data_IF_045786026653
#
_entry.id   IF_045786026653
#
_cell.length_a   1.000
_cell.length_b   1.000
_cell.length_c   1.000
_cell.angle_alpha   90.00
_cell.angle_beta   90.00
_cell.angle_gamma   90.00
#
_symmetry.space_group_name_H-M   'P 1'
#
loop_
_entity.id
_entity.type
_entity.pdbx_description
1 polymer ?
#
# COMPACT_ATOMS: atom_id res chain seq x y z
N UNK A 1 14.76 -7.91 14.88
CA UNK A 1 14.71 -7.65 13.85
C UNK A 1 15.32 -6.39 13.06
N UNK A 2 15.22 -4.93 13.90
CA UNK A 2 15.58 -3.76 13.25
C UNK A 2 16.70 -3.76 13.80
N UNK A 3 18.08 -4.45 14.57
CA UNK A 3 19.46 -4.38 13.83
C UNK A 3 20.00 -4.96 12.72
N UNK A 4 19.44 -6.04 12.27
CA UNK A 4 19.43 -6.65 11.02
C UNK A 4 19.15 -5.66 9.84
N UNK A 5 17.67 -5.29 9.99
CA UNK A 5 17.46 -4.07 9.02
C UNK A 5 18.22 -3.04 8.37
N UNK A 6 18.97 -2.09 9.83
CA UNK A 6 20.22 -1.41 10.23
C UNK A 6 21.07 -1.89 9.30
N UNK A 7 21.68 -2.79 9.50
CA UNK A 7 23.33 -3.01 9.31
C UNK A 7 22.94 -3.57 7.48
N UNK A 8 21.88 -4.61 7.33
CA UNK A 8 21.73 -4.74 5.55
C UNK A 8 21.40 -3.13 4.92
N UNK A 9 20.31 -2.57 5.25
CA UNK A 9 20.50 -0.95 4.17
C UNK A 9 21.37 0.03 5.06
N UNK A 10 22.28 -0.63 5.76
CA UNK A 10 23.35 0.84 5.97
C UNK A 10 22.19 1.93 6.28
N UNK A 11 21.61 1.69 7.61
CA UNK A 11 21.28 3.38 8.28
C UNK A 11 22.41 3.49 8.87
N UNK A 12 22.18 5.45 8.82
CA UNK A 12 23.53 6.10 10.03
C UNK A 12 22.06 6.22 10.66
N UNK A 13 20.85 6.00 11.12
CA UNK A 13 20.14 6.27 12.50
C UNK A 13 19.84 5.22 13.11
N UNK A 14 18.80 5.39 14.40
CA UNK A 14 18.48 4.11 15.01
C UNK A 14 17.11 3.60 14.47
N UNK A 15 17.31 2.52 14.34
CA UNK A 15 15.78 1.81 14.12
C UNK A 15 15.40 0.80 15.31
N UNK A 16 14.09 1.42 15.62
CA UNK A 16 13.95 0.93 16.75
C UNK A 16 12.61 0.33 16.19
N UNK A 17 12.14 -0.88 16.83
CA UNK A 17 11.12 -1.76 16.34
C UNK A 17 9.99 -1.65 17.72
N UNK A 18 8.35 -1.68 17.31
CA UNK A 18 7.12 -1.48 17.73
C UNK A 18 6.30 -2.73 17.95
N UNK A 19 6.73 -3.56 17.94
CA UNK A 19 6.11 -5.30 17.96
C UNK A 19 4.79 -5.32 18.87
N UNK A 20 5.31 -4.47 19.94
CA UNK A 20 3.14 -4.72 20.26
C UNK A 20 2.45 -3.47 20.20
N UNK A 21 3.07 -2.39 19.17
CA UNK A 21 2.24 -1.23 18.99
C UNK A 21 2.20 -0.14 19.92
N UNK A 22 3.00 -0.30 21.00
CA UNK A 22 3.51 0.86 22.18
C UNK A 22 3.50 2.26 22.19
N UNK A 23 4.53 1.92 20.71
CA UNK A 23 5.33 3.62 19.99
C UNK A 23 3.65 4.28 19.69
N UNK A 24 3.15 3.50 18.99
CA UNK A 24 1.76 3.68 17.81
C UNK A 24 0.53 4.28 18.44
N UNK A 25 0.75 3.92 19.36
CA UNK A 25 -0.86 3.64 20.57
C UNK A 25 -0.62 4.83 21.20
N UNK A 26 0.89 5.45 21.75
CA UNK A 26 1.19 6.43 22.78
C UNK A 26 1.08 7.58 21.91
N UNK A 27 1.56 7.40 20.64
CA UNK A 27 1.27 8.50 19.52
C UNK A 27 -0.10 8.85 19.18
N UNK A 28 -0.86 8.13 19.03
CA UNK A 28 -2.46 8.23 18.33
C UNK A 28 -3.50 8.62 19.85
N UNK A 29 -2.71 8.45 21.20
CA UNK A 29 -2.96 8.72 22.51
C UNK A 29 -3.19 10.12 22.73
N UNK A 30 -1.30 10.58 22.46
CA UNK A 30 -1.81 12.11 22.32
C UNK A 30 -1.75 13.10 21.02
N UNK A 31 -2.66 12.48 20.46
CA UNK A 31 -2.93 12.81 19.41
C UNK A 31 -2.50 13.61 18.11
N UNK A 32 -0.68 12.97 18.34
CA UNK A 32 0.40 13.67 17.74
C UNK A 32 0.08 12.44 15.73
N UNK A 33 -0.12 10.96 16.07
CA UNK A 33 -0.80 11.19 14.61
C UNK A 33 -0.90 9.34 14.70
N UNK A 34 -2.26 8.90 14.09
CA UNK A 34 -3.13 8.12 14.22
C UNK A 34 -2.32 7.10 12.82
N UNK A 35 -1.89 5.98 13.00
CA UNK A 35 -1.11 5.48 11.83
C UNK A 35 -2.46 4.72 11.05
N UNK A 36 -2.30 4.42 9.78
CA UNK A 36 -3.76 3.92 9.22
C UNK A 36 -3.17 2.03 9.52
N UNK A 37 -4.24 1.23 9.80
CA UNK A 37 -4.03 0.01 10.18
C UNK A 37 -4.87 -0.82 9.53
N UNK A 38 -4.09 -2.13 8.63
CA UNK A 38 -4.53 -3.00 8.07
C UNK A 38 -4.77 -4.09 8.72
N UNK A 39 -6.08 -4.59 9.33
CA UNK A 39 -6.47 -5.94 9.68
C UNK A 39 -6.53 -7.13 8.70
N UNK A 40 -6.68 -6.75 7.75
CA UNK A 40 -7.32 -8.15 6.61
C UNK A 40 -6.03 -8.27 5.78
N UNK A 41 -5.78 -9.05 6.41
CA UNK A 41 -4.24 -10.12 5.58
C UNK A 41 -4.21 -11.22 4.86
N UNK A 42 -5.23 -11.47 4.55
CA UNK A 42 -5.55 -13.30 4.25
C UNK A 42 -5.31 -13.37 2.89
N UNK A 43 -4.94 -12.18 1.84
CA UNK A 43 -4.81 -12.35 0.60
C UNK A 43 -3.04 -11.86 0.45
N UNK A 44 -2.53 -11.43 1.31
CA UNK A 44 -0.88 -11.50 1.19
C UNK A 44 -0.57 -12.88 2.09
N UNK A 45 -1.10 -13.56 3.06
CA UNK A 45 -0.83 -14.52 3.56
C UNK A 45 -0.94 -15.72 2.06
N UNK A 46 -2.21 -15.74 1.68
CA UNK A 46 -2.36 -16.40 0.28
C UNK A 46 -1.21 -16.61 -0.89
N UNK A 47 -1.16 -14.85 -1.25
CA UNK A 47 0.06 -14.46 -2.21
C UNK A 47 1.64 -15.37 -1.86
N UNK A 48 2.07 -15.22 -0.94
CA UNK A 48 3.20 -16.03 -0.73
C UNK A 48 3.02 -17.48 -1.04
N UNK A 49 4.38 -17.61 -1.61
CA UNK A 49 4.30 -19.43 -1.62
C UNK A 49 5.57 -19.77 -1.04
N UNK A 50 5.18 -21.04 -0.88
CA UNK A 50 5.91 -21.92 0.34
C UNK A 50 7.83 -21.62 -0.07
N UNK A 51 8.24 -21.48 1.07
CA UNK A 51 9.54 -20.94 1.11
C UNK A 51 10.40 -19.22 1.29
N UNK A 52 9.07 -19.08 1.67
CA UNK A 52 9.77 -17.28 2.00
C UNK A 52 9.73 -17.23 3.99
N UNK A 53 10.51 -17.25 4.48
CA UNK A 53 10.99 -17.14 5.81
C UNK A 53 10.18 -15.44 6.34
N UNK A 54 9.70 -14.98 5.53
CA UNK A 54 9.25 -13.80 6.05
C UNK A 54 7.57 -13.98 6.20
N UNK A 55 7.32 -13.89 7.74
CA UNK A 55 5.66 -13.84 7.97
C UNK A 55 5.41 -12.55 8.21
N UNK A 56 4.03 -11.80 7.38
CA UNK A 56 3.42 -10.50 7.77
C UNK A 56 2.77 -10.98 9.26
N UNK A 57 3.28 -11.64 9.96
CA UNK A 57 3.00 -11.98 11.38
C UNK A 57 2.70 -11.49 12.25
N UNK A 58 2.11 -9.69 12.08
CA UNK A 58 1.56 -9.31 13.59
C UNK A 58 0.41 -9.72 13.68
N UNK A 59 -0.12 -10.11 14.71
CA UNK A 59 -0.93 -11.03 15.09
C UNK A 59 -2.29 -9.95 14.33
N UNK A 60 -2.39 -8.61 14.89
CA UNK A 60 -3.27 -7.95 14.98
C UNK A 60 -3.32 -6.86 13.10
N UNK A 61 -2.57 -7.36 12.64
CA UNK A 61 -2.13 -6.95 11.18
C UNK A 61 -1.02 -5.96 10.85
N UNK A 62 -1.28 -4.93 9.72
CA UNK A 62 0.24 -4.15 9.66
C UNK A 62 -0.10 -2.64 9.67
N UNK A 63 0.64 -1.56 9.59
CA UNK A 63 0.83 0.18 9.79
C UNK A 63 1.13 0.25 8.20
N UNK A 64 0.34 0.99 7.81
CA UNK A 64 0.62 1.76 6.53
C UNK A 64 1.54 2.71 7.46
N UNK A 65 2.32 3.84 6.46
CA UNK A 65 4.20 3.93 6.86
C UNK A 65 3.17 5.40 6.73
N UNK A 66 3.94 5.74 8.26
CA UNK A 66 3.44 7.42 8.38
C UNK A 66 5.07 8.35 8.90
N UNK A 67 5.10 9.14 9.25
CA UNK A 67 6.28 10.46 8.56
C UNK A 67 5.17 11.09 10.07
N UNK A 68 6.21 11.25 11.30
CA UNK A 68 5.79 12.30 12.41
C UNK A 68 7.53 13.04 12.79
N UNK A 69 7.25 14.48 12.92
CA UNK A 69 8.20 15.24 13.36
C UNK A 69 8.46 15.70 14.71
N UNK A 70 8.90 15.69 15.56
CA UNK A 70 8.86 16.42 16.89
C UNK A 70 9.54 17.21 17.20
N UNK A 71 9.17 18.60 17.83
CA UNK A 71 10.10 19.37 18.59
C UNK A 71 11.14 18.77 19.97
N UNK A 72 11.56 19.89 20.11
CA UNK A 72 12.47 19.39 21.53
C UNK A 72 11.33 18.90 22.67
N UNK A 73 10.52 19.76 22.71
CA UNK A 73 9.50 19.89 23.89
C UNK A 73 8.34 18.82 23.60
N UNK A 74 8.38 18.02 22.25
CA UNK A 74 7.71 17.20 21.99
C UNK A 74 6.03 17.72 20.95
N UNK A 75 6.41 19.26 21.10
CA UNK A 75 5.60 19.80 19.39
C UNK A 75 5.34 19.41 18.27
N UNK A 76 4.17 19.15 17.82
CA UNK A 76 4.09 18.33 16.48
C UNK A 76 4.89 19.31 15.32
N UNK A 77 5.82 18.98 14.51
CA UNK A 77 6.54 20.16 13.19
C UNK A 77 5.60 19.82 12.18
N UNK A 78 5.91 18.39 12.24
CA UNK A 78 5.05 17.64 10.90
C UNK A 78 4.52 15.99 11.34
N UNK A 79 3.83 16.17 10.32
CA UNK A 79 3.03 15.09 10.72
C UNK A 79 2.29 14.56 9.08
N UNK A 80 2.65 13.27 8.59
CA UNK A 80 1.77 12.71 7.60
C UNK A 80 1.51 11.16 7.73
N UNK A 81 0.53 10.74 7.04
CA UNK A 81 0.38 9.29 7.28
C UNK A 81 0.01 9.02 5.95
N UNK A 82 0.18 7.65 5.10
CA UNK A 82 -0.03 6.77 3.92
C UNK A 82 -1.67 6.47 4.15
N UNK A 83 -2.61 6.72 3.19
CA UNK A 83 -3.93 5.96 3.35
C UNK A 83 -4.14 5.14 1.97
N UNK A 84 -4.25 4.07 2.00
CA UNK A 84 -4.07 3.63 0.76
C UNK A 84 -5.84 3.48 -0.52
N UNK A 85 -5.94 4.08 -1.39
CA UNK A 85 -6.76 4.68 -2.29
C UNK A 85 -6.79 3.91 -3.33
N UNK A 86 -7.71 3.85 -4.06
CA UNK A 86 -8.06 3.37 -5.54
C UNK A 86 -7.00 4.18 -6.67
N UNK A 87 -6.40 5.62 -6.61
CA UNK A 87 -5.31 5.47 -7.41
C UNK A 87 -4.09 5.40 -6.51
N UNK A 88 -3.65 5.28 -5.84
CA UNK A 88 -2.43 5.07 -4.86
C UNK A 88 -2.20 3.57 -4.06
N UNK A 89 -2.66 2.33 -4.44
CA UNK A 89 -2.75 0.99 -3.89
C UNK A 89 -1.37 0.83 -3.68
N UNK A 90 -0.36 1.28 -4.06
CA UNK A 90 1.39 1.12 -3.68
C UNK A 90 1.24 2.27 -2.79
N UNK A 91 0.81 3.02 -2.00
CA UNK A 91 0.59 3.41 -0.61
C UNK A 91 1.75 3.00 0.46
N UNK A 92 1.59 2.34 0.28
CA UNK A 92 2.65 1.81 1.60
C UNK A 92 4.27 1.91 1.69
N UNK A 93 4.38 1.89 0.19
CA UNK A 93 5.58 2.56 -0.42
C UNK A 93 6.06 4.01 -0.76
N UNK A 94 5.21 4.71 -0.79
CA UNK A 94 5.15 6.17 -0.67
C UNK A 94 5.31 6.79 0.39
N UNK A 95 6.35 7.99 0.03
CA UNK A 95 6.75 8.57 1.32
C UNK A 95 6.64 10.09 0.72
N UNK A 96 6.41 10.99 1.44
CA UNK A 96 6.53 12.56 1.54
C UNK A 96 8.00 12.77 1.29
N UNK A 97 8.34 13.55 -0.52
CA UNK A 97 9.82 14.07 -0.37
C UNK A 97 10.18 14.54 0.75
N UNK A 98 11.76 14.62 1.05
CA UNK A 98 12.23 15.04 2.43
C UNK A 98 12.21 16.54 2.15
N UNK A 99 12.55 16.74 0.53
CA UNK A 99 13.01 18.42 0.76
C UNK A 99 10.95 19.21 1.15
N UNK A 100 10.39 18.31 0.90
CA UNK A 100 8.78 19.16 0.88
C UNK A 100 8.65 18.53 2.13
N UNK A 101 8.97 17.94 3.40
CA UNK A 101 8.67 17.61 4.82
C UNK A 101 9.67 18.83 5.83
N UNK A 102 11.40 19.05 4.56
CA UNK A 102 11.68 20.02 5.81
C UNK A 102 11.39 21.33 5.16
N UNK A 103 10.87 21.96 4.23
CA UNK A 103 9.78 23.05 4.30
C UNK A 103 9.36 23.31 4.84
N UNK A 104 8.41 22.37 5.52
CA UNK A 104 7.20 22.56 6.34
C UNK A 104 7.68 22.73 7.98
N UNK A 105 8.78 21.74 8.01
CA UNK A 105 9.30 22.43 9.52
C UNK A 105 10.32 23.40 9.72
N UNK A 106 11.17 23.98 8.74
CA UNK A 106 11.02 25.37 8.65
C UNK A 106 10.30 26.48 8.16
N UNK A 107 8.81 26.36 7.85
CA UNK A 107 8.07 27.11 8.10
C UNK A 107 7.49 27.45 9.32
N UNK A 108 7.12 26.27 9.78
CA UNK A 108 6.80 25.91 11.30
C UNK A 108 7.77 26.42 12.18
N UNK A 109 9.28 26.57 11.65
CA UNK A 109 9.88 27.23 13.17
C UNK A 109 10.44 28.61 12.68
N UNK A 110 10.03 29.11 11.44
CA UNK A 110 9.81 30.48 11.27
C UNK A 110 8.79 31.78 11.36
N UNK A 111 7.78 30.89 11.66
CA UNK A 111 6.66 31.93 11.67
C UNK A 111 6.70 31.82 13.09
N UNK A 112 7.68 31.08 13.92
CA UNK A 112 7.44 31.38 15.60
C UNK A 112 6.23 30.77 15.82
N UNK A 113 5.24 30.25 15.08
CA UNK A 113 3.95 29.55 15.30
C UNK A 113 3.50 29.25 16.59
N UNK A 114 2.53 29.96 17.36
CA UNK A 114 1.99 30.53 18.79
C UNK A 114 2.59 29.01 19.85
N UNK A 115 3.59 29.17 20.21
CA UNK A 115 4.04 28.57 21.19
C UNK A 115 3.45 27.41 21.99
N UNK A 116 2.95 26.50 21.19
CA UNK A 116 2.24 25.18 21.34
C UNK A 116 1.03 24.77 20.93
N UNK A 117 1.03 25.12 19.41
CA UNK A 117 0.28 24.72 18.16
C UNK A 117 0.84 23.19 17.47
N UNK A 118 0.30 22.09 17.55
CA UNK A 118 0.88 20.91 16.49
C UNK A 118 0.25 21.47 15.02
N UNK A 119 1.34 21.21 14.02
CA UNK A 119 1.48 21.06 12.75
C UNK A 119 -0.06 20.19 12.48
N UNK A 120 -1.03 20.61 11.52
CA UNK A 120 -1.71 20.08 11.13
C UNK A 120 -1.48 18.31 10.35
N UNK A 121 -2.23 17.44 10.00
CA UNK A 121 -2.15 16.55 9.39
C UNK A 121 -2.00 16.94 7.62
N UNK A 122 -0.83 16.63 6.94
CA UNK A 122 -0.39 17.02 5.78
C UNK A 122 -1.68 15.69 4.93
N UNK A 123 -2.50 16.46 4.24
CA UNK A 123 -3.15 15.57 2.99
C UNK A 123 -2.60 15.15 1.86
N UNK A 124 -2.38 15.98 1.53
CA UNK A 124 -1.37 16.03 -0.13
C UNK A 124 -0.12 16.51 -0.57
N UNK A 125 0.90 15.26 0.20
CA UNK A 125 2.45 15.88 0.11
C UNK A 125 2.75 15.28 -1.29
N UNK A 126 4.04 16.01 -1.64
CA UNK A 126 4.16 15.81 -3.04
C UNK A 126 5.05 14.17 -2.68
N UNK A 127 4.34 13.17 -3.51
CA UNK A 127 5.33 12.34 -2.43
C UNK A 127 6.29 11.60 -3.83
N UNK A 128 7.48 10.73 -3.10
CA UNK A 128 8.87 10.31 -4.17
C UNK A 128 8.20 9.04 -5.24
N UNK A 129 7.17 8.29 -4.51
CA UNK A 129 6.95 7.47 -5.60
C UNK A 129 5.09 7.27 -5.55
N UNK A 130 4.33 7.84 -6.93
CA UNK A 130 3.15 7.46 -7.17
C UNK A 130 2.88 6.29 -7.12
N UNK A 131 1.87 5.60 -6.10
CA UNK A 131 2.21 4.11 -6.10
C UNK A 131 0.78 3.45 -7.74
N UNK A 132 0.80 2.61 -7.66
CA UNK A 132 -0.37 1.47 -8.85
C UNK A 132 -1.82 2.02 -8.73
N UNK A 133 -2.59 2.46 -10.09
CA UNK A 133 -3.94 2.87 -9.48
C UNK A 133 -4.43 1.32 -10.27
N UNK A 134 -5.84 1.11 -9.20
CA UNK A 134 -6.40 -0.30 -9.04
C UNK A 134 -6.84 -0.72 -9.92
N UNK A 135 -6.36 0.52 -11.20
CA UNK A 135 -7.21 -0.35 -12.91
C UNK A 135 -6.15 -1.35 -13.27
N UNK A 136 -4.90 -0.50 -13.09
CA UNK A 136 -3.42 -1.75 -13.59
C UNK A 136 -3.19 -2.26 -12.67
N UNK A 137 -3.21 -2.19 -11.36
CA UNK A 137 -2.65 -3.61 -10.50
C UNK A 137 -3.62 -4.70 -10.76
N UNK A 138 -5.11 -4.65 -10.36
CA UNK A 138 -5.91 -6.06 -10.75
C UNK A 138 -5.27 -6.85 -12.27
N UNK A 139 -5.48 -5.85 -12.88
CA UNK A 139 -5.29 -7.01 -14.11
C UNK A 139 -3.34 -7.96 -13.93
N UNK A 140 -2.44 -7.36 -13.71
CA UNK A 140 -1.33 -7.73 -13.44
C UNK A 140 -1.33 -8.53 -12.13
N UNK A 141 -2.09 -8.60 -11.30
CA UNK A 141 -2.49 -9.98 -9.97
C UNK A 141 -3.54 -11.21 -10.88
N UNK A 142 -4.40 -10.76 -11.51
CA UNK A 142 -4.71 -11.50 -12.13
C UNK A 142 -4.05 -12.71 -13.11
N UNK A 143 -3.35 -11.54 -13.93
CA UNK A 143 -2.34 -12.11 -14.89
C UNK A 143 -1.16 -13.30 -14.53
N UNK A 144 -0.76 -12.59 -13.13
CA UNK A 144 -0.12 -13.32 -12.26
C UNK A 144 -0.54 -14.94 -11.45
N UNK A 145 -2.02 -14.97 -11.70
CA UNK A 145 -2.61 -16.33 -11.18
C UNK A 145 -3.19 -16.56 -12.31
N UNK A 146 -2.96 -16.34 -13.51
CA UNK A 146 -2.78 -17.19 -14.72
C UNK A 146 -4.77 -16.55 -15.15
N UNK A 147 -5.64 -15.56 -14.67
CA UNK A 147 -6.54 -15.17 -14.49
C UNK A 147 -7.71 -15.74 -14.02
N UNK A 148 -7.30 -17.07 -13.46
CA UNK A 148 -7.99 -17.84 -12.35
C UNK A 148 -8.17 -17.20 -11.07
N UNK A 149 -7.39 -16.38 -10.27
CA UNK A 149 -7.17 -16.31 -8.86
C UNK A 149 -5.79 -15.12 -8.91
N UNK A 150 -6.38 -13.42 -8.38
CA UNK A 150 -5.54 -13.02 -7.74
C UNK A 150 -4.14 -13.42 -7.21
N UNK A 151 -3.30 -13.21 -7.63
CA UNK A 151 -1.96 -13.52 -6.83
C UNK A 151 -0.19 -12.45 -7.06
N UNK A 152 -0.16 -12.62 -6.06
CA UNK A 152 1.12 -11.29 -5.93
C UNK A 152 2.33 -11.74 -6.37
N UNK A 153 3.14 -10.66 -6.56
CA UNK A 153 4.47 -11.20 -6.92
C UNK A 153 5.07 -11.02 -6.07
N UNK A 154 5.99 -12.23 -6.43
CA UNK A 154 6.91 -12.84 -5.05
C UNK A 154 8.31 -11.64 -5.49
N UNK A 155 8.44 -10.98 -6.84
CA UNK A 155 9.95 -10.12 -7.46
C UNK A 155 9.34 -9.76 -8.51
N UNK A 156 10.00 -7.72 -8.33
CA UNK A 156 9.59 -7.00 -9.48
C UNK A 156 9.98 -7.61 -10.79
N UNK A 157 10.26 -8.65 -10.72
CA UNK A 157 11.11 -9.43 -12.53
C UNK A 157 9.75 -10.21 -12.85
N UNK A 158 8.81 -10.42 -12.00
CA UNK A 158 7.50 -10.96 -12.33
C UNK A 158 6.58 -9.70 -13.15
N UNK A 159 6.55 -8.74 -12.90
CA UNK A 159 5.88 -7.82 -13.48
C UNK A 159 5.86 -7.85 -14.86
N UNK A 160 7.13 -7.63 -15.95
CA UNK A 160 6.53 -7.61 -17.12
C UNK A 160 6.17 -8.67 -17.56
N UNK A 161 6.24 -9.79 -17.18
CA UNK A 161 5.44 -11.22 -17.23
C UNK A 161 4.14 -11.25 -17.34
N UNK A 162 3.51 -10.82 -16.35
CA UNK A 162 2.61 -10.39 -15.73
C UNK A 162 1.77 -9.47 -17.28
N UNK A 163 2.62 -8.45 -17.63
CA UNK A 163 1.71 -7.32 -18.35
C UNK A 163 1.81 -8.08 -19.65
N UNK A 164 2.86 -8.97 -20.09
CA UNK A 164 2.68 -9.68 -21.39
C UNK A 164 1.81 -10.93 -20.96
N UNK A 165 1.36 -11.27 -20.33
CA UNK A 165 -0.06 -12.05 -20.01
C UNK A 165 -1.39 -11.23 -20.35
N UNK A 166 -1.01 -10.19 -19.76
CA UNK A 166 -2.45 -9.15 -19.98
C UNK A 166 -2.72 -9.45 -21.29
N UNK A 167 -1.56 -8.99 -21.89
CA UNK A 167 -1.65 -8.33 -23.61
C UNK A 167 -2.04 -9.81 -24.01
N UNK A 168 -1.71 -10.92 -24.00
CA UNK A 168 -1.98 -12.30 -24.84
C UNK A 168 -3.53 -12.46 -24.21
N UNK A 169 -3.91 -12.53 -23.23
CA UNK A 169 -5.01 -12.69 -22.68
C UNK A 169 -6.36 -11.72 -23.61
N UNK A 170 -5.60 -10.39 -23.34
CA UNK A 170 -6.47 -8.92 -24.12
C UNK A 170 -6.55 -9.46 -25.79
N UNK A 171 -5.61 -9.92 -26.43
CA UNK A 171 -5.29 -10.27 -28.00
C UNK A 171 -5.97 -11.47 -28.22
N UNK A 172 -6.02 -12.75 -27.06
CA UNK A 172 -6.82 -13.73 -27.38
C UNK A 172 -8.18 -14.11 -27.21
N UNK A 173 -9.12 -13.03 -26.58
CA UNK A 173 -9.98 -12.67 -26.58
C UNK A 173 -10.61 -11.71 -27.79
N UNK A 174 -10.08 -11.10 -28.06
CA UNK A 174 -10.03 -10.11 -29.55
C UNK A 174 -10.56 -10.77 -30.71
N UNK A 175 -9.66 -11.88 -30.97
CA UNK A 175 -9.04 -12.44 -31.92
C UNK A 175 -10.51 -13.62 -31.76
N UNK A 176 -10.95 -14.39 -30.51
CA UNK A 176 -12.08 -15.13 -30.47
C UNK A 176 -13.23 -14.30 -30.72
N UNK A 177 -13.81 -12.97 -30.73
CA UNK A 177 -14.79 -12.52 -30.89
C UNK A 177 -14.72 -12.00 -32.41
N UNK A 178 -13.67 -12.00 -33.30
CA UNK A 178 -13.65 -12.20 -34.55
C UNK A 178 -13.83 -13.32 -35.26
N UNK A 179 -13.19 -14.44 -34.66
CA UNK A 179 -13.13 -16.03 -35.51
C UNK A 179 -14.36 -16.82 -35.05
N UNK A 180 -14.97 -16.72 -33.80
CA UNK A 180 -15.35 -17.15 -33.65
C UNK A 180 -16.83 -17.00 -33.26
N UNK A 181 -18.25 -18.13 -33.36
CA UNK A 181 -19.45 -17.27 -32.95
C UNK A 181 -19.44 -16.50 -32.09
N UNK A 182 -20.35 -15.48 -31.80
CA UNK A 182 -19.97 -14.00 -30.65
C UNK A 182 -20.79 -14.27 -29.64
N UNK A 183 -22.30 -15.06 -29.95
CA UNK A 183 -22.54 -15.64 -28.42
C UNK A 183 -21.91 -16.66 -27.56
N UNK A 184 -21.38 -17.75 -28.30
CA UNK A 184 -20.70 -18.79 -27.22
C UNK A 184 -19.64 -17.84 -26.22
N UNK A 185 -18.77 -16.87 -26.97
CA UNK A 185 -17.35 -16.11 -26.96
C UNK A 185 -18.13 -15.05 -25.44
N UNK A 186 -19.30 -14.18 -25.71
CA UNK A 186 -19.65 -13.74 -24.99
C UNK A 186 -19.94 -13.99 -23.20
N UNK A 187 -20.96 -15.87 -23.59
CA UNK A 187 -21.18 -16.43 -22.22
C UNK A 187 -20.22 -16.94 -21.80
N UNK A 188 -19.26 -17.98 -22.37
CA UNK A 188 -18.12 -17.68 -21.35
C UNK A 188 -17.27 -16.77 -20.82
N UNK A 189 -16.65 -15.43 -21.41
CA UNK A 189 -16.57 -14.08 -20.91
C UNK A 189 -17.40 -13.91 -19.45
N UNK A 190 -18.47 -14.15 -19.72
CA UNK A 190 -19.52 -13.48 -19.07
C UNK A 190 -19.69 -14.44 -17.61
N UNK A 191 -19.25 -15.82 -17.51
CA UNK A 191 -18.61 -16.77 -16.61
C UNK A 191 -17.58 -16.46 -16.03
N UNK A 192 -16.90 -16.72 -16.78
CA UNK A 192 -15.32 -16.24 -16.26
C UNK A 192 -15.04 -14.37 -15.31
N UNK A 193 -16.15 -13.57 -15.79
CA UNK A 193 -16.29 -12.30 -15.16
C UNK A 193 -16.84 -12.35 -13.56
N UNK A 194 -18.06 -13.36 -14.06
CA UNK A 194 -18.60 -13.64 -12.35
C UNK A 194 -17.71 -14.48 -12.18
N UNK A 195 -16.71 -15.16 -12.25
CA UNK A 195 -16.08 -15.98 -11.43
C UNK A 195 -15.05 -14.81 -10.90
N UNK A 196 -14.65 -14.30 -11.54
CA UNK A 196 -13.00 -13.53 -11.11
C UNK A 196 -14.04 -12.21 -10.05
N UNK A 197 -15.01 -11.67 -10.46
CA UNK A 197 -15.45 -10.58 -9.87
C UNK A 197 -15.50 -10.83 -8.33
N UNK A 198 -16.19 -11.72 -7.45
CA UNK A 198 -15.81 -11.23 -6.16
C UNK A 198 -14.42 -11.84 -5.85
N UNK A 199 -13.60 -12.26 -6.21
CA UNK A 199 -12.16 -12.23 -5.90
C UNK A 199 -11.73 -11.20 -6.23
N UNK A 200 -11.74 -10.12 -7.18
CA UNK A 200 -11.39 -9.03 -7.40
C UNK A 200 -11.72 -8.07 -6.19
N UNK A 201 -13.22 -8.10 -5.59
CA UNK A 201 -13.81 -7.45 -4.66
C UNK A 201 -12.89 -7.43 -3.39
N UNK A 202 -12.80 -9.37 -3.12
CA UNK A 202 -11.71 -9.27 -2.21
C UNK A 202 -10.81 -9.06 -1.80
N UNK A 203 -9.94 -8.86 -3.06
CA UNK A 203 -8.79 -8.30 -2.74
C UNK A 203 -8.90 -6.77 -2.80
N UNK A 204 -9.89 -6.15 -3.26
CA UNK A 204 -10.10 -4.88 -2.99
C UNK A 204 -9.94 -4.23 -1.69
N UNK A 205 -10.92 -5.25 -1.24
CA UNK A 205 -11.41 -4.94 0.55
C UNK A 205 -10.21 -4.68 1.21
N UNK A 206 -9.17 -5.41 0.87
CA UNK A 206 -8.16 -6.02 1.42
C UNK A 206 -7.10 -4.61 1.41
N UNK A 207 -6.86 -4.21 0.03
CA UNK A 207 -5.79 -3.08 -0.33
C UNK A 207 -6.40 -1.62 -0.18
N UNK A 208 -7.74 -1.47 -0.05
CA UNK A 208 -8.65 -0.15 0.54
C UNK A 208 -9.71 -0.36 0.93
N UNK A 209 -9.05 -0.60 2.49
CA UNK A 209 -9.85 -0.70 3.66
C UNK A 209 -10.03 0.96 3.93
N UNK A 210 -11.19 1.79 3.64
CA UNK A 210 -11.40 3.11 3.92
C UNK A 210 -11.52 2.54 5.12
N UNK A 211 -11.05 3.20 6.61
CA UNK A 211 -11.17 3.19 7.65
C UNK A 211 -12.19 4.35 7.63
N UNK A 212 -13.31 3.55 7.85
CA UNK A 212 -14.50 4.32 8.20
C UNK A 212 -14.44 5.69 9.34
N UNK A 213 -14.43 7.03 9.28
CA UNK A 213 -13.85 7.76 10.33
C UNK A 213 -15.20 7.34 11.55
N UNK A 214 -14.44 6.78 12.41
CA UNK A 214 -15.35 6.70 13.96
C UNK A 214 -15.72 8.04 14.19
#
# INVERSE_FOLDING_TARGET
MSSRAQAEWKLDFESVGDPHHEISDLCRERGWLDLFFNERLSFLKQSKGDGQDWEPTHPKGYFQPGVLVLGREGQVLYRWRGVPTHNNIGGAAARPTASHVWSQIEEVCRDGTQAGEDAPLDEDPPLDFKGIPWALFVPLLLANGWFLNPRGFRSPAHIPIAALRVLGFTVAWMAALVWLPTLPVIFVLALWAAYITPKIIWVGQEFQNESVPK
#
